data_IF_652081012338
#
_entry.id   IF_652081012338
#
_cell.length_a   1.000
_cell.length_b   1.000
_cell.length_c   1.000
_cell.angle_alpha   90.00
_cell.angle_beta   90.00
_cell.angle_gamma   90.00
#
_symmetry.space_group_name_H-M   'P 1'
#
loop_
_entity.id
_entity.type
_entity.pdbx_description
1 polymer ?
#
# COMPACT_ATOMS: atom_id res chain seq x y z
N UNK A 1 46.86 -1.51 69.96
CA UNK A 1 46.25 -1.42 68.64
C UNK A 1 46.05 -2.23 67.83
N UNK A 2 44.50 -1.82 67.22
CA UNK A 2 43.80 -3.27 66.57
C UNK A 2 44.57 -3.87 65.53
N UNK A 3 44.83 -5.10 65.03
CA UNK A 3 45.96 -6.04 64.51
C UNK A 3 44.43 -6.28 63.00
N UNK A 4 44.94 -5.24 62.05
CA UNK A 4 43.74 -5.75 60.75
C UNK A 4 43.73 -7.16 60.69
N UNK A 5 42.77 -8.09 60.26
CA UNK A 5 42.36 -9.54 60.27
C UNK A 5 42.74 -9.59 58.85
N UNK A 6 43.67 -9.47 57.98
CA UNK A 6 43.69 -9.86 56.70
C UNK A 6 44.70 -11.38 56.83
N UNK A 7 42.87 -12.27 56.86
CA UNK A 7 42.97 -13.53 56.10
C UNK A 7 43.20 -13.75 54.86
N UNK A 8 44.69 -13.20 54.36
CA UNK A 8 45.41 -13.98 53.12
C UNK A 8 44.45 -15.44 52.95
N UNK A 9 44.21 -15.53 51.73
CA UNK A 9 43.62 -16.91 50.81
C UNK A 9 45.02 -17.86 51.31
N UNK A 10 44.63 -19.36 51.95
CA UNK A 10 45.38 -20.18 52.09
C UNK A 10 45.65 -20.76 50.78
N UNK A 11 47.17 -21.45 50.53
CA UNK A 11 47.29 -22.35 49.47
C UNK A 11 46.56 -23.13 49.14
N UNK A 12 45.71 -23.96 50.13
CA UNK A 12 44.67 -25.08 49.72
C UNK A 12 43.44 -24.49 48.95
N UNK A 13 43.02 -23.44 49.38
CA UNK A 13 41.86 -22.62 48.91
C UNK A 13 42.15 -22.48 47.48
N UNK A 14 43.36 -21.77 47.47
CA UNK A 14 43.97 -21.46 46.02
C UNK A 14 43.65 -22.99 45.07
N UNK A 15 44.63 -23.98 45.04
CA UNK A 15 44.50 -25.27 44.92
C UNK A 15 43.23 -25.56 44.35
N UNK A 16 42.33 -25.70 45.47
CA UNK A 16 40.52 -26.53 45.40
C UNK A 16 40.13 -24.96 44.83
N UNK A 17 39.95 -23.92 44.33
CA UNK A 17 39.18 -22.65 43.33
C UNK A 17 39.79 -22.79 42.34
N UNK A 18 40.99 -23.01 42.14
CA UNK A 18 41.91 -23.55 40.65
C UNK A 18 40.84 -24.27 40.02
N UNK A 19 40.97 -26.02 40.45
CA UNK A 19 40.77 -26.69 40.60
C UNK A 19 39.00 -27.32 39.87
N UNK A 20 38.14 -26.21 40.61
CA UNK A 20 37.12 -25.99 40.48
C UNK A 20 36.72 -25.20 39.32
N UNK A 21 37.92 -23.90 38.96
CA UNK A 21 37.29 -23.56 38.27
C UNK A 21 37.71 -24.51 36.39
N UNK A 22 38.81 -25.08 36.82
CA UNK A 22 39.28 -26.09 35.49
C UNK A 22 37.98 -27.10 35.33
N UNK A 23 37.14 -27.67 36.12
CA UNK A 23 36.78 -28.17 35.77
C UNK A 23 35.13 -27.28 34.84
N UNK A 24 34.76 -26.30 35.68
CA UNK A 24 33.83 -25.52 34.89
C UNK A 24 34.31 -24.93 33.76
N UNK A 25 35.41 -24.31 33.40
CA UNK A 25 35.86 -23.74 32.09
C UNK A 25 35.74 -24.49 31.20
N UNK A 26 35.97 -25.87 31.00
CA UNK A 26 35.85 -26.43 29.60
C UNK A 26 34.23 -27.13 29.66
N UNK A 27 33.47 -26.95 29.82
CA UNK A 27 32.34 -26.95 29.11
C UNK A 27 31.61 -25.97 29.10
N UNK A 28 31.85 -24.58 29.70
CA UNK A 28 31.50 -23.05 29.48
C UNK A 28 31.79 -22.91 28.48
N UNK A 29 33.38 -23.15 28.03
CA UNK A 29 34.22 -22.61 26.38
C UNK A 29 33.52 -23.59 25.50
N UNK A 30 33.03 -24.84 25.36
CA UNK A 30 32.61 -25.30 24.39
C UNK A 30 31.07 -24.52 24.24
N UNK A 31 30.11 -24.37 25.56
CA UNK A 31 28.87 -24.03 25.10
C UNK A 31 29.03 -22.18 24.68
N UNK A 32 29.69 -22.01 24.76
CA UNK A 32 30.27 -20.21 24.05
C UNK A 32 30.53 -20.34 22.72
N UNK A 33 31.55 -21.42 21.96
CA UNK A 33 31.70 -21.45 21.05
C UNK A 33 30.99 -21.88 20.55
N UNK A 34 30.01 -23.34 20.76
CA UNK A 34 28.58 -23.36 20.40
C UNK A 34 27.39 -22.35 19.64
N UNK A 35 27.89 -21.57 20.84
CA UNK A 35 26.41 -20.69 20.90
C UNK A 35 27.47 -19.91 19.90
N UNK A 36 27.98 -19.03 19.37
CA UNK A 36 29.12 -18.04 18.58
C UNK A 36 28.61 -18.94 17.23
N UNK A 37 28.71 -20.07 17.15
CA UNK A 37 28.48 -20.67 15.72
C UNK A 37 26.89 -21.00 15.13
N UNK A 38 26.44 -21.07 16.46
CA UNK A 38 24.81 -20.70 16.18
C UNK A 38 24.34 -19.84 15.72
N UNK A 39 24.54 -18.38 16.92
CA UNK A 39 24.57 -17.18 16.38
C UNK A 39 25.11 -16.75 14.95
N UNK A 40 26.30 -16.74 14.28
CA UNK A 40 26.85 -16.72 13.31
C UNK A 40 25.97 -17.13 12.37
N UNK A 41 25.63 -18.78 12.18
CA UNK A 41 24.82 -19.78 11.62
C UNK A 41 23.48 -18.68 11.14
N UNK A 42 23.06 -18.29 11.92
CA UNK A 42 21.49 -17.63 12.32
C UNK A 42 21.60 -16.35 11.42
N UNK A 43 22.57 -15.42 11.60
CA UNK A 43 22.88 -14.01 11.22
C UNK A 43 23.01 -14.26 9.86
N UNK A 44 23.58 -15.45 8.72
CA UNK A 44 24.14 -16.15 7.77
C UNK A 44 22.91 -16.25 7.05
N UNK A 45 22.50 -17.36 7.96
CA UNK A 45 20.71 -17.19 7.05
C UNK A 45 19.47 -16.41 7.05
N UNK A 46 19.57 -15.23 8.31
CA UNK A 46 19.04 -14.42 8.13
C UNK A 46 19.02 -13.27 6.68
N UNK A 47 20.41 -13.04 6.54
CA UNK A 47 21.05 -12.29 5.01
C UNK A 47 20.46 -13.30 4.02
N UNK A 48 20.46 -14.31 3.91
CA UNK A 48 19.92 -14.92 3.28
C UNK A 48 18.80 -15.04 2.76
N UNK A 49 17.97 -15.05 3.51
CA UNK A 49 16.36 -15.02 3.56
C UNK A 49 15.81 -13.68 2.86
N UNK A 50 16.53 -12.40 3.69
CA UNK A 50 16.14 -10.67 3.30
C UNK A 50 16.65 -10.82 1.53
N UNK A 51 18.01 -11.84 1.39
CA UNK A 51 18.43 -11.65 0.03
C UNK A 51 17.17 -12.67 -0.98
N UNK A 52 16.68 -13.88 -0.68
CA UNK A 52 16.02 -14.24 -1.43
C UNK A 52 14.65 -13.29 -1.56
N UNK A 53 14.37 -12.96 -0.72
CA UNK A 53 13.12 -12.14 -0.37
C UNK A 53 12.96 -10.74 -1.52
N UNK A 54 14.11 -10.40 -1.59
CA UNK A 54 14.11 -8.91 -2.70
C UNK A 54 14.51 -9.68 -3.69
N UNK A 55 15.44 -10.46 -4.20
CA UNK A 55 15.35 -11.27 -5.40
C UNK A 55 13.70 -11.18 -6.06
N UNK A 56 13.03 -12.45 -5.24
CA UNK A 56 11.86 -12.48 -5.51
C UNK A 56 11.30 -11.67 -6.00
N UNK A 57 10.71 -10.49 -5.00
CA UNK A 57 10.38 -9.46 -5.65
C UNK A 57 10.42 -8.63 -6.32
N UNK A 58 12.04 -8.78 -6.86
CA UNK A 58 12.82 -8.01 -8.42
C UNK A 58 11.95 -9.10 -9.68
N UNK A 59 11.78 -10.34 -9.17
CA UNK A 59 11.31 -11.34 -10.38
C UNK A 59 10.25 -11.10 -10.46
N UNK A 60 8.87 -10.71 -9.74
CA UNK A 60 7.66 -10.27 -9.38
C UNK A 60 7.35 -8.98 -10.62
N UNK A 61 8.73 -8.13 -10.37
CA UNK A 61 8.54 -6.73 -11.63
C UNK A 61 9.12 -6.83 -12.62
N UNK A 62 9.93 -7.86 -13.01
CA UNK A 62 10.40 -8.13 -14.07
C UNK A 62 10.00 -8.49 -15.35
N UNK A 63 10.59 -8.07 -16.65
CA UNK A 63 9.85 -8.71 -17.64
C UNK A 63 10.44 -9.89 -18.58
N UNK A 64 10.10 -10.87 -18.11
CA UNK A 64 10.04 -12.34 -18.23
C UNK A 64 9.99 -12.66 -19.52
N UNK A 65 10.23 -12.05 -20.55
CA UNK A 65 10.24 -12.31 -22.37
C UNK A 65 11.62 -12.01 -22.57
N UNK A 66 12.50 -11.35 -21.63
CA UNK A 66 14.11 -11.15 -22.01
C UNK A 66 14.59 -12.33 -21.57
N UNK A 67 15.63 -12.57 -22.56
CA UNK A 67 17.09 -13.70 -21.97
C UNK A 67 17.65 -13.27 -20.62
N UNK A 68 17.68 -12.60 -19.98
CA UNK A 68 18.20 -11.79 -19.38
C UNK A 68 17.29 -11.74 -17.59
N UNK A 69 17.27 -11.22 -16.75
CA UNK A 69 17.16 -9.82 -15.42
C UNK A 69 18.24 -9.70 -14.64
N UNK A 70 18.25 -8.34 -15.11
CA UNK A 70 19.11 -7.66 -14.49
C UNK A 70 18.83 -6.96 -13.17
N UNK A 71 19.15 -7.28 -12.08
CA UNK A 71 18.84 -7.13 -10.31
C UNK A 71 19.59 -6.21 -9.84
N UNK A 72 19.13 -5.13 -9.37
CA UNK A 72 20.65 -4.17 -8.42
C UNK A 72 21.02 -4.76 -7.64
N UNK A 73 22.44 -4.48 -7.32
CA UNK A 73 23.33 -5.15 -6.33
C UNK A 73 23.04 -4.45 -4.50
N UNK A 74 22.31 -3.72 -4.52
CA UNK A 74 22.14 -2.56 -3.26
C UNK A 74 22.77 -1.87 -2.95
N UNK A 75 23.67 -1.83 -3.52
CA UNK A 75 25.27 -1.52 -3.06
C UNK A 75 26.23 0.06 -3.80
N UNK A 76 25.53 -0.42 -5.09
CA UNK A 76 26.14 0.55 -6.14
C UNK A 76 27.06 0.23 -6.76
N UNK A 77 27.47 -1.08 -6.83
CA UNK A 77 28.64 -1.47 -7.51
C UNK A 77 28.48 -2.62 -8.59
N UNK A 78 27.20 -2.37 -8.99
CA UNK A 78 26.88 -3.43 -10.46
C UNK A 78 25.27 -3.95 -10.39
N UNK A 79 24.96 -4.88 -11.14
CA UNK A 79 23.57 -5.48 -11.36
C UNK A 79 24.28 -6.91 -11.16
N UNK A 80 23.32 -7.74 -10.20
CA UNK A 80 23.00 -9.18 -10.49
C UNK A 80 22.29 -9.60 -12.30
N UNK A 81 23.30 -10.42 -12.77
CA UNK A 81 22.47 -10.26 -14.00
C UNK A 81 22.43 -12.24 -13.87
N UNK A 82 20.76 -12.08 -13.92
CA UNK A 82 20.37 -13.66 -14.23
C UNK A 82 19.93 -14.25 -15.69
N UNK A 83 20.90 -15.23 -16.14
CA UNK A 83 20.91 -15.80 -16.90
C UNK A 83 19.72 -16.37 -17.01
N UNK A 84 18.83 -16.91 -18.34
CA UNK A 84 17.60 -17.98 -18.26
C UNK A 84 18.60 -19.39 -18.85
N UNK A 85 18.93 -20.49 -17.88
CA UNK A 85 19.10 -21.17 -18.25
C UNK A 85 18.38 -22.73 -18.40
N UNK A 86 16.90 -22.55 -18.12
CA UNK A 86 16.43 -24.08 -18.45
C UNK A 86 14.75 -23.45 -19.12
N UNK A 87 14.23 -24.06 -19.39
CA UNK A 87 13.12 -23.55 -20.14
C UNK A 87 12.45 -24.96 -20.52
N UNK A 88 11.11 -25.18 -19.69
CA UNK A 88 10.08 -26.27 -19.95
C UNK A 88 8.90 -25.97 -20.33
N UNK A 89 8.77 -26.86 -21.10
CA UNK A 89 7.32 -26.87 -21.62
C UNK A 89 6.40 -27.85 -21.16
N UNK A 90 5.50 -27.77 -20.22
CA UNK A 90 5.04 -29.26 -19.58
C UNK A 90 3.38 -29.03 -19.84
N UNK A 91 2.39 -30.03 -19.48
CA UNK A 91 1.07 -30.00 -19.78
C UNK A 91 0.15 -30.62 -18.52
N UNK A 92 -1.11 -29.60 -18.18
CA UNK A 92 -2.08 -30.33 -17.10
C UNK A 92 -3.60 -30.39 -17.91
N UNK A 93 -3.73 -31.56 -17.16
CA UNK A 93 -4.92 -31.88 -17.70
C UNK A 93 -5.85 -31.10 -16.90
N UNK A 94 -7.47 -30.67 -17.53
CA UNK A 94 -8.09 -29.96 -16.88
C UNK A 94 -9.44 -30.73 -16.20
N UNK A 95 -10.65 -30.56 -15.41
CA UNK A 95 -11.52 -31.67 -15.28
C UNK A 95 -12.65 -31.57 -16.16
N UNK A 96 -13.51 -32.02 -15.92
CA UNK A 96 -15.02 -32.01 -16.47
C UNK A 96 -14.72 -32.04 -18.38
N UNK A 97 -13.87 -33.04 -18.93
CA UNK A 97 -13.47 -32.54 -20.53
C UNK A 97 -13.11 -30.95 -20.86
N UNK A 98 -12.82 -30.29 -20.00
CA UNK A 98 -12.50 -28.87 -20.44
C UNK A 98 -11.16 -28.86 -21.53
N UNK A 99 -10.24 -30.29 -21.49
CA UNK A 99 -9.48 -30.32 -22.59
C UNK A 99 -7.97 -30.18 -21.21
N UNK A 100 -6.71 -29.54 -22.24
CA UNK A 100 -5.35 -29.89 -21.43
C UNK A 100 -4.83 -28.13 -21.66
N UNK A 101 -4.21 -27.67 -20.90
CA UNK A 101 -3.52 -26.66 -20.79
C UNK A 101 -1.85 -26.61 -20.99
N UNK A 102 -1.13 -26.43 -21.85
CA UNK A 102 0.35 -25.86 -21.86
C UNK A 102 1.12 -24.75 -21.24
N UNK A 103 1.80 -25.13 -20.21
CA UNK A 103 2.48 -24.20 -19.13
C UNK A 103 3.84 -24.46 -18.75
N UNK A 104 4.80 -23.44 -18.91
CA UNK A 104 6.24 -23.37 -19.04
C UNK A 104 6.70 -22.86 -17.27
N UNK A 105 7.84 -23.35 -17.63
CA UNK A 105 8.98 -23.30 -16.20
C UNK A 105 10.16 -22.79 -16.78
N UNK A 106 10.74 -21.88 -16.18
CA UNK A 106 11.33 -21.15 -16.70
C UNK A 106 12.92 -20.92 -15.63
N UNK A 107 13.68 -21.16 -15.51
CA UNK A 107 14.75 -21.14 -14.82
C UNK A 107 16.02 -20.08 -14.78
N UNK A 108 16.23 -18.93 -13.98
CA UNK A 108 16.72 -18.50 -14.42
C UNK A 108 18.31 -18.58 -12.90
N UNK A 109 19.54 -18.34 -13.47
CA UNK A 109 20.73 -18.58 -12.14
C UNK A 109 21.61 -16.93 -12.46
N UNK A 110 21.78 -17.15 -11.21
CA UNK A 110 22.81 -15.52 -11.08
C UNK A 110 23.95 -16.72 -10.02
N UNK A 111 25.48 -16.58 -10.38
CA UNK A 111 26.58 -17.03 -9.16
C UNK A 111 26.96 -15.72 -8.75
N UNK A 112 27.95 -16.19 -7.58
CA UNK A 112 28.08 -15.08 -7.11
C UNK A 112 27.84 -13.84 -6.42
N UNK A 113 26.61 -14.03 -5.77
CA UNK A 113 26.00 -12.89 -4.73
C UNK A 113 26.80 -13.13 -3.15
N UNK A 114 27.21 -11.80 -3.16
CA UNK A 114 28.25 -11.79 -1.84
C UNK A 114 27.18 -11.18 -0.54
N UNK A 115 27.22 -11.38 0.37
CA UNK A 115 25.96 -11.35 1.58
C UNK A 115 27.32 -11.81 2.54
N UNK A 116 26.02 -10.01 3.43
CA UNK A 116 27.07 -10.32 5.19
C UNK A 116 28.53 -9.72 5.16
N UNK A 117 28.79 -9.41 6.32
CA UNK A 117 29.98 -8.79 6.92
C UNK A 117 31.05 -9.62 5.96
N UNK A 118 31.65 -11.09 5.76
CA UNK A 118 32.34 -11.72 5.41
C UNK A 118 32.64 -11.96 3.60
N UNK A 119 30.91 -11.20 2.79
CA UNK A 119 31.31 -11.19 1.88
C UNK A 119 30.80 -12.58 0.84
N UNK A 120 30.23 -13.63 1.79
CA UNK A 120 29.87 -15.12 1.43
C UNK A 120 29.48 -14.85 0.10
N UNK A 121 30.03 -15.77 -0.92
CA UNK A 121 29.57 -16.27 -2.13
C UNK A 121 27.84 -16.89 -2.07
N UNK A 122 27.14 -17.13 -2.62
CA UNK A 122 26.05 -17.67 -3.21
C UNK A 122 25.40 -17.57 -4.19
N UNK A 123 25.27 -19.12 -5.06
CA UNK A 123 24.53 -19.50 -6.03
C UNK A 123 23.00 -19.21 -5.96
N UNK A 124 22.58 -18.44 -6.59
CA UNK A 124 21.07 -18.21 -7.01
C UNK A 124 20.58 -18.82 -8.29
N UNK A 125 19.08 -19.76 -8.05
CA UNK A 125 18.27 -20.00 -9.08
C UNK A 125 17.06 -19.38 -8.48
N UNK A 126 16.10 -19.21 -9.61
CA UNK A 126 15.05 -18.92 -10.27
C UNK A 126 14.22 -19.62 -11.02
N UNK A 127 12.98 -20.09 -10.25
CA UNK A 127 12.05 -20.69 -11.01
C UNK A 127 11.05 -19.91 -11.14
N UNK A 128 9.96 -20.03 -12.48
CA UNK A 128 8.90 -19.11 -12.67
C UNK A 128 8.01 -19.93 -13.51
N UNK A 129 6.85 -20.59 -13.08
CA UNK A 129 5.88 -21.55 -13.41
C UNK A 129 4.79 -20.79 -13.70
N UNK A 130 4.19 -20.42 -15.02
CA UNK A 130 3.22 -19.71 -15.15
C UNK A 130 1.79 -20.71 -15.40
N UNK A 131 1.94 -22.18 -14.52
CA UNK A 131 0.36 -23.04 -14.82
C UNK A 131 -0.51 -21.95 -14.13
N UNK A 132 -0.30 -21.32 -13.86
CA UNK A 132 -1.87 -20.04 -12.77
C UNK A 132 -2.26 -19.27 -13.91
N UNK A 133 -1.60 -19.01 -14.68
CA UNK A 133 -2.05 -18.46 -15.86
C UNK A 133 -2.46 -19.29 -16.86
N UNK A 134 -1.89 -20.17 -17.04
CA UNK A 134 -2.19 -21.44 -18.57
C UNK A 134 -4.12 -21.82 -17.52
N UNK A 135 -4.08 -22.54 -16.71
CA UNK A 135 -5.49 -22.66 -16.28
C UNK A 135 -6.29 -21.58 -15.92
N UNK A 136 -5.99 -20.21 -15.81
CA UNK A 136 -6.70 -19.49 -15.72
C UNK A 136 -6.90 -18.96 -17.39
N UNK A 137 -6.49 -19.24 -18.54
CA UNK A 137 -7.11 -19.21 -19.76
C UNK A 137 -8.25 -19.86 -20.12
N UNK A 138 -8.59 -20.97 -19.00
CA UNK A 138 -9.65 -21.68 -19.08
C UNK A 138 -11.01 -21.38 -18.05
N UNK A 139 -10.83 -20.72 -17.14
CA UNK A 139 -11.60 -20.17 -16.42
C UNK A 139 -11.23 -20.83 -14.83
N UNK A 140 -10.01 -21.79 -14.83
CA UNK A 140 -10.09 -21.95 -13.55
C UNK A 140 -9.03 -21.14 -12.78
N UNK A 141 -8.64 -21.80 -11.64
CA UNK A 141 -8.00 -20.94 -10.54
C UNK A 141 -7.12 -22.38 -10.01
N UNK A 142 -5.66 -21.66 -10.16
CA UNK A 142 -4.74 -22.43 -9.37
C UNK A 142 -4.52 -22.28 -8.05
N UNK A 143 -3.73 -22.88 -7.13
CA UNK A 143 -3.73 -23.28 -6.01
C UNK A 143 -2.25 -23.85 -5.70
N UNK A 144 -1.26 -22.89 -5.77
CA UNK A 144 0.42 -23.03 -5.22
C UNK A 144 0.69 -24.09 -3.94
N UNK A 145 -0.17 -23.94 -3.14
CA UNK A 145 -0.27 -24.59 -1.72
C UNK A 145 -0.64 -26.02 -2.18
N UNK A 146 -2.07 -26.59 -3.07
CA UNK A 146 -1.81 -27.72 -3.03
C UNK A 146 -1.35 -28.21 -3.95
N UNK A 147 -1.25 -27.61 -5.08
CA UNK A 147 -0.08 -27.97 -6.23
C UNK A 147 -1.53 -28.81 -7.15
N UNK A 148 -2.93 -27.99 -6.63
CA UNK A 148 -3.61 -28.18 -7.63
C UNK A 148 -4.99 -27.05 -8.03
N UNK A 149 -6.17 -27.35 -8.99
CA UNK A 149 -6.70 -26.71 -9.07
C UNK A 149 -7.67 -26.31 -7.66
N UNK A 150 -7.79 -24.61 -7.08
CA UNK A 150 -8.45 -24.01 -6.18
C UNK A 150 -10.30 -25.00 -6.57
N UNK A 151 -10.59 -25.20 -4.61
CA UNK A 151 -11.67 -25.77 -4.80
C UNK A 151 -12.30 -25.39 -3.61
N UNK A 152 -13.33 -25.00 -3.42
CA UNK A 152 -14.71 -24.79 -2.21
C UNK A 152 -15.04 -25.58 -2.09
N UNK A 153 -14.74 -26.78 -0.58
CA UNK A 153 -15.68 -27.86 -0.63
C UNK A 153 -15.14 -28.72 -1.57
N UNK A 154 -16.45 -29.34 -2.53
CA UNK A 154 -16.38 -30.06 -3.83
C UNK A 154 -15.86 -29.52 -5.00
N UNK A 155 -16.60 -28.23 -4.98
CA UNK A 155 -16.95 -27.87 -6.61
C UNK A 155 -15.31 -26.53 -6.56
N UNK A 156 -15.26 -26.44 -8.22
CA UNK A 156 -14.00 -25.99 -8.22
C UNK A 156 -14.43 -24.34 -8.50
N UNK A 157 -13.35 -23.43 -7.90
CA UNK A 157 -13.49 -22.01 -8.02
C UNK A 157 -13.33 -21.96 -9.46
N UNK A 158 -14.00 -20.88 -10.20
CA UNK A 158 -14.16 -20.33 -11.38
C UNK A 158 -13.79 -19.43 -11.57
N UNK A 159 -13.41 -18.46 -12.32
CA UNK A 159 -13.17 -17.01 -12.89
C UNK A 159 -14.51 -16.64 -13.90
N UNK A 160 -14.86 -15.44 -13.46
CA UNK A 160 -16.44 -14.82 -14.17
C UNK A 160 -16.07 -14.14 -15.14
N UNK A 161 -14.79 -13.27 -15.49
CA UNK A 161 -14.22 -13.27 -16.63
C UNK A 161 -12.76 -13.49 -16.94
N UNK A 162 -12.37 -13.58 -18.05
CA UNK A 162 -11.08 -13.82 -18.70
C UNK A 162 -9.98 -12.63 -17.70
N UNK A 163 -8.75 -13.14 -17.65
CA UNK A 163 -7.58 -12.41 -17.19
C UNK A 163 -8.05 -11.65 -15.33
N UNK A 164 -7.25 -12.49 -14.43
CA UNK A 164 -7.17 -11.78 -13.58
C UNK A 164 -6.09 -10.28 -13.48
N UNK A 165 -6.16 -9.49 -12.91
CA UNK A 165 -5.46 -8.27 -12.54
C UNK A 165 -5.16 -8.72 -10.82
N UNK A 166 -4.09 -9.25 -11.08
CA UNK A 166 -3.08 -9.55 -9.99
C UNK A 166 -2.32 -8.75 -9.34
N UNK A 167 -2.73 -8.54 -8.03
CA UNK A 167 -1.96 -7.34 -7.44
C UNK A 167 -0.33 -7.77 -7.27
N UNK A 168 0.46 -7.20 -8.23
CA UNK A 168 1.57 -6.53 -7.74
C UNK A 168 1.68 -4.63 -7.47
N UNK A 169 1.81 -4.74 -6.33
CA UNK A 169 1.82 -3.40 -5.23
C UNK A 169 3.03 -2.78 -5.23
N UNK A 170 3.85 -3.02 -6.55
CA UNK A 170 4.80 -1.38 -6.74
C UNK A 170 3.84 -0.02 -6.79
N UNK A 171 4.74 0.79 -6.49
CA UNK A 171 4.03 2.31 -7.08
C UNK A 171 3.91 2.19 -8.54
N UNK A 172 4.55 1.24 -8.91
CA UNK A 172 4.85 1.71 -10.66
C UNK A 172 3.23 0.82 -11.25
N UNK A 173 3.09 -0.22 -10.84
CA UNK A 173 1.88 -1.09 -11.25
C UNK A 173 0.39 -0.40 -10.62
N UNK A 174 0.24 -0.02 -9.72
CA UNK A 174 -0.92 0.57 -8.60
C UNK A 174 -0.75 2.11 -8.15
N UNK A 175 -2.25 2.54 -8.22
CA UNK A 175 -2.09 4.29 -7.64
C UNK A 175 -2.09 3.95 -6.38
N UNK A 176 -1.61 4.17 -5.47
CA UNK A 176 -1.69 4.61 -4.16
C UNK A 176 -1.92 6.25 -4.24
N UNK A 177 -2.93 6.07 -3.28
CA UNK A 177 -3.09 7.70 -3.46
C UNK A 177 -3.61 8.07 -1.79
N UNK A 178 -2.79 8.44 -0.93
CA UNK A 178 -2.89 8.85 0.66
C UNK A 178 -4.14 10.01 0.53
N UNK A 179 -5.00 9.95 1.10
CA UNK A 179 -6.13 10.68 1.20
C UNK A 179 -5.47 11.89 1.25
N UNK A 180 -6.12 12.77 0.64
CA UNK A 180 -5.78 14.41 0.35
C UNK A 180 -4.94 15.07 1.73
N UNK A 181 -4.86 14.47 2.60
CA UNK A 181 -4.60 15.70 4.20
C UNK A 181 -2.82 15.42 4.44
N UNK A 182 -2.42 14.51 3.39
CA UNK A 182 -0.63 14.28 3.69
C UNK A 182 0.08 15.02 2.51
N UNK A 183 0.56 16.52 2.66
CA UNK A 183 1.65 16.98 1.44
C UNK A 183 3.18 16.68 1.54
N UNK A 184 3.36 15.84 2.85
CA UNK A 184 4.59 15.25 3.01
C UNK A 184 5.29 15.34 4.14
N UNK A 185 6.23 15.22 4.57
CA UNK A 185 7.29 14.99 5.60
C UNK A 185 7.77 16.30 6.39
N UNK A 186 8.12 17.82 5.04
CA UNK A 186 9.23 18.78 5.56
C UNK A 186 8.32 20.08 6.29
N UNK A 187 7.01 19.59 6.74
CA UNK A 187 6.38 20.58 7.92
C UNK A 187 5.52 20.78 8.95
N UNK A 188 5.89 18.84 9.86
CA UNK A 188 5.25 18.76 11.12
C UNK A 188 3.70 18.60 10.83
N UNK A 189 3.15 17.73 11.92
CA UNK A 189 1.81 17.18 11.58
C UNK A 189 0.76 18.03 11.10
N UNK A 190 0.80 19.42 11.82
CA UNK A 190 -0.24 20.00 11.84
C UNK A 190 -0.53 21.19 10.63
N UNK A 191 0.30 21.36 9.97
CA UNK A 191 0.64 22.79 9.05
C UNK A 191 0.12 21.66 7.10
N UNK A 192 -0.05 20.42 7.14
CA UNK A 192 0.00 19.77 6.12
C UNK A 192 -1.54 19.26 5.96
N UNK A 193 -2.06 19.27 6.16
CA UNK A 193 -3.59 19.10 6.40
C UNK A 193 -4.33 20.24 4.90
N UNK A 194 -4.69 19.72 4.17
CA UNK A 194 -5.53 19.90 3.07
C UNK A 194 -6.90 20.74 3.68
N UNK A 195 -7.58 20.18 4.59
CA UNK A 195 -8.58 20.48 5.07
C UNK A 195 -8.55 22.02 6.15
N UNK A 196 -7.62 22.14 7.08
CA UNK A 196 -6.90 23.23 7.72
C UNK A 196 -6.41 24.21 6.24
N UNK A 197 -6.11 24.12 5.48
CA UNK A 197 -5.75 25.23 4.13
C UNK A 197 -7.60 25.78 3.98
N UNK A 198 -7.79 24.75 3.49
CA UNK A 198 -9.51 25.08 3.10
C UNK A 198 -10.35 26.04 4.03
N UNK A 199 -9.98 25.42 5.40
CA UNK A 199 -11.05 25.98 6.45
C UNK A 199 -10.34 27.68 6.70
N UNK A 200 -8.81 27.52 6.73
CA UNK A 200 -8.08 29.08 6.35
C UNK A 200 -8.61 29.67 5.52
N UNK A 201 -8.65 29.33 4.31
CA UNK A 201 -8.87 30.21 2.85
C UNK A 201 -10.10 30.95 2.91
N UNK A 202 -11.59 30.00 3.45
CA UNK A 202 -12.32 30.32 3.79
C UNK A 202 -12.73 30.69 5.16
N UNK A 203 -12.36 31.06 5.85
CA UNK A 203 -12.16 32.25 7.10
C UNK A 203 -11.98 33.74 6.60
N UNK A 204 -10.90 33.55 5.52
CA UNK A 204 -9.86 34.93 4.91
C UNK A 204 -11.58 35.13 4.12
N UNK A 205 -11.44 35.07 3.42
CA UNK A 205 -12.62 34.99 2.11
C UNK A 205 -13.83 36.05 2.97
N UNK A 206 -14.16 34.86 4.19
CA UNK A 206 -15.52 35.59 4.83
C UNK A 206 -15.19 36.79 5.53
N UNK A 207 -13.78 36.82 6.36
CA UNK A 207 -13.38 38.00 6.95
C UNK A 207 -13.36 39.02 6.02
N UNK A 208 -13.13 38.82 4.78
CA UNK A 208 -13.00 40.05 3.87
C UNK A 208 -14.48 40.81 3.38
N UNK A 209 -15.35 39.40 3.13
CA UNK A 209 -16.86 39.61 2.66
C UNK A 209 -17.13 41.30 4.00
N UNK A 210 -17.10 40.22 5.18
CA UNK A 210 -17.60 41.26 6.82
C UNK A 210 -16.83 42.71 6.46
N UNK A 211 -15.41 42.31 6.09
CA UNK A 211 -14.58 44.22 5.71
C UNK A 211 -15.78 45.03 4.97
N UNK A 212 -16.11 44.09 4.13
CA UNK A 212 -16.99 45.81 3.33
C UNK A 212 -18.49 45.75 4.19
N UNK A 213 -19.00 45.87 5.35
CA UNK A 213 -19.86 46.36 6.21
C UNK A 213 -18.93 46.85 7.51
N UNK A 214 -18.91 47.63 7.95
CA UNK A 214 -18.13 48.20 9.07
C UNK A 214 -18.86 47.69 10.33
N UNK A 215 -20.25 47.62 10.42
CA UNK A 215 -20.75 47.27 11.26
C UNK A 215 -20.55 45.88 11.55
N UNK A 216 -21.34 44.92 10.69
CA UNK A 216 -20.67 43.39 11.07
C UNK A 216 -19.30 43.40 11.17
N UNK A 217 -18.23 43.52 10.28
CA UNK A 217 -17.25 43.49 11.22
C UNK A 217 -15.99 44.29 12.36
N UNK A 218 -16.68 45.34 12.70
CA UNK A 218 -16.60 45.65 14.51
C UNK A 218 -17.40 44.88 15.62
N UNK A 219 -18.48 43.61 15.00
CA UNK A 219 -18.57 42.95 15.73
C UNK A 219 -18.40 41.62 16.02
N UNK A 220 -18.07 41.39 14.55
CA UNK A 220 -16.61 40.15 14.21
C UNK A 220 -15.19 40.54 15.46
N UNK A 221 -14.98 41.74 15.69
CA UNK A 221 -13.82 41.84 16.11
C UNK A 221 -14.52 42.09 17.54
N UNK A 222 -15.31 42.44 17.83
CA UNK A 222 -15.76 42.20 19.12
C UNK A 222 -16.18 41.08 20.30
N UNK A 223 -15.67 39.46 19.09
CA UNK A 223 -16.40 38.68 19.85
C UNK A 223 -16.95 38.01 18.57
N UNK A 224 -18.21 38.23 17.98
CA UNK A 224 -19.31 37.88 17.38
C UNK A 224 -19.06 36.65 16.98
N UNK A 225 -19.88 35.77 16.50
CA UNK A 225 -19.91 33.71 16.80
C UNK A 225 -19.96 33.73 14.97
N UNK A 226 -20.10 34.40 13.84
CA UNK A 226 -20.49 34.39 12.97
C UNK A 226 -19.71 32.72 12.34
N UNK A 227 -18.85 32.50 12.46
CA UNK A 227 -18.20 31.37 11.69
C UNK A 227 -18.40 30.08 12.38
N UNK A 228 -19.07 29.96 14.28
CA UNK A 228 -18.74 28.86 15.06
C UNK A 228 -19.41 27.68 14.16
N UNK A 229 -20.70 27.54 13.54
CA UNK A 229 -21.43 26.74 12.86
C UNK A 229 -20.77 26.51 11.40
N UNK A 230 -20.09 27.29 10.95
CA UNK A 230 -19.50 26.78 9.66
C UNK A 230 -19.05 25.13 9.70
N UNK A 231 -19.50 24.83 8.22
CA UNK A 231 -18.82 23.45 8.19
C UNK A 231 -18.36 24.04 5.86
N UNK A 232 -17.39 22.75 5.63
CA UNK A 232 -17.77 22.43 4.32
C UNK A 232 -18.08 20.89 3.59
N UNK A 233 -18.08 20.71 2.72
CA UNK A 233 -18.09 19.69 1.98
C UNK A 233 -16.74 19.60 0.84
N UNK A 234 -15.70 18.26 0.81
CA UNK A 234 -14.91 17.99 0.53
C UNK A 234 -15.61 16.91 -0.36
N UNK A 235 -15.15 17.24 -1.50
CA UNK A 235 -14.70 16.49 -2.62
C UNK A 235 -13.43 16.00 -3.14
N UNK A 236 -13.57 14.51 -3.18
CA UNK A 236 -12.53 14.20 -3.84
C UNK A 236 -12.23 13.14 -5.29
N UNK A 237 -12.25 13.64 -6.33
CA UNK A 237 -12.21 13.09 -7.46
C UNK A 237 -11.12 12.82 -8.46
N UNK A 238 -11.18 11.05 -8.60
CA UNK A 238 -10.43 10.16 -8.89
C UNK A 238 -10.74 10.56 -10.34
N UNK A 239 -9.32 10.74 -11.34
CA UNK A 239 -9.96 10.88 -12.91
C UNK A 239 -8.81 9.84 -13.31
N UNK A 240 -9.32 9.29 -14.25
CA UNK A 240 -8.60 8.08 -15.23
C UNK A 240 -8.87 8.09 -16.90
N UNK A 241 -7.97 8.32 -17.15
CA UNK A 241 -7.52 8.83 -18.83
C UNK A 241 -6.49 7.83 -19.27
N UNK A 242 -6.92 7.67 -20.87
CA UNK A 242 -5.85 6.78 -21.77
C UNK A 242 -4.70 8.30 -21.91
N UNK A 243 -3.85 7.78 -21.88
CA UNK A 243 -2.83 8.74 -22.47
C UNK A 243 -1.80 8.25 -24.04
N UNK A 244 -0.70 8.92 -24.82
CA UNK A 244 -0.14 7.61 -25.58
C UNK A 244 0.59 6.60 -25.29
N UNK A 245 0.89 6.49 -24.37
CA UNK A 245 1.85 5.60 -23.48
C UNK A 245 1.27 4.60 -22.65
N UNK A 246 0.35 4.45 -21.96
CA UNK A 246 -0.77 3.88 -20.99
C UNK A 246 -2.09 4.77 -20.83
N UNK A 247 -2.13 4.71 -19.48
CA UNK A 247 -2.79 5.69 -18.54
C UNK A 247 -2.51 6.64 -17.55
N UNK A 248 -3.07 7.79 -17.03
CA UNK A 248 -3.06 8.62 -16.32
C UNK A 248 -3.95 8.83 -14.97
N UNK A 249 -3.36 8.35 -14.06
CA UNK A 249 -4.60 8.64 -12.47
C UNK A 249 -4.38 9.82 -12.28
N UNK A 250 -5.21 11.00 -11.94
CA UNK A 250 -4.73 12.21 -11.16
C UNK A 250 -6.30 12.09 -9.94
N UNK A 251 -5.89 12.64 -9.03
CA UNK A 251 -6.56 13.22 -7.89
C UNK A 251 -6.70 14.39 -7.58
N UNK A 252 -8.09 14.75 -8.01
CA UNK A 252 -8.75 16.23 -7.39
C UNK A 252 -9.17 16.06 -6.10
N UNK A 253 -8.50 17.01 -5.18
CA UNK A 253 -9.52 17.46 -4.36
C UNK A 253 -10.02 18.81 -3.92
N UNK A 254 -11.33 19.12 -3.85
CA UNK A 254 -12.44 20.74 -4.02
C UNK A 254 -12.88 20.63 -2.47
N UNK A 255 -13.03 21.58 -2.06
CA UNK A 255 -13.93 21.98 -0.91
C UNK A 255 -14.63 23.19 -1.42
N UNK A 256 -16.47 22.63 -1.06
CA UNK A 256 -17.44 23.72 -1.02
C UNK A 256 -17.76 24.10 0.10
N UNK A 257 -17.47 25.36 0.64
CA UNK A 257 -18.27 26.17 1.41
C UNK A 257 -19.58 26.10 2.17
N UNK A 258 -19.97 25.55 3.15
CA UNK A 258 -21.40 26.08 3.89
C UNK A 258 -21.48 26.68 5.02
N UNK A 259 -21.53 28.00 4.78
CA UNK A 259 -21.63 29.34 5.85
C UNK A 259 -22.74 28.77 6.38
N UNK A 260 -23.11 29.13 7.79
CA UNK A 260 -24.36 29.64 8.76
C UNK A 260 -24.97 30.85 8.40
N UNK A 261 -24.05 31.99 8.15
CA UNK A 261 -24.29 33.34 8.49
C UNK A 261 -25.05 34.04 7.19
N UNK A 262 -26.50 34.47 6.76
CA UNK A 262 -26.91 34.95 5.79
C UNK A 262 -25.95 35.96 5.06
N UNK A 263 -25.70 37.33 5.67
CA UNK A 263 -24.83 38.02 4.79
C UNK A 263 -23.53 37.45 3.55
N UNK A 264 -23.24 36.72 4.23
CA UNK A 264 -22.20 35.51 3.96
C UNK A 264 -22.63 34.68 2.41
N UNK A 265 -23.60 33.96 2.85
CA UNK A 265 -24.90 33.16 2.16
C UNK A 265 -24.87 33.86 1.13
N UNK A 266 -25.74 34.95 1.20
CA UNK A 266 -26.17 36.21 0.04
C UNK A 266 -24.73 37.00 -0.84
N UNK A 267 -23.45 36.80 -0.35
CA UNK A 267 -22.12 37.17 -0.76
C UNK A 267 -22.32 36.38 -1.78
N UNK A 268 -22.19 34.79 -1.28
CA UNK A 268 -22.04 34.20 -2.32
C UNK A 268 -22.82 33.75 -3.44
N UNK A 269 -23.94 33.94 -3.30
CA UNK A 269 -25.13 33.76 -4.19
C UNK A 269 -25.27 34.98 -4.84
N UNK A 270 -24.58 36.18 -4.98
CA UNK A 270 -24.81 37.68 -5.86
C UNK A 270 -23.19 36.99 -6.58
N UNK A 271 -22.45 36.46 -6.26
CA UNK A 271 -21.06 36.41 -6.72
C UNK A 271 -19.61 37.36 -6.47
N UNK A 272 -20.02 37.46 -5.46
CA UNK A 272 -19.08 38.49 -4.65
C UNK A 272 -17.76 37.86 -3.94
N UNK A 273 -17.65 36.62 -4.34
CA UNK A 273 -16.71 36.06 -3.24
C UNK A 273 -17.05 34.17 -3.80
N UNK A 274 -16.20 33.56 -3.64
CA UNK A 274 -16.08 31.85 -4.33
C UNK A 274 -16.49 31.25 -3.09
N UNK A 275 -17.75 30.27 -2.83
CA UNK A 275 -17.95 29.12 -2.17
C UNK A 275 -17.14 27.99 -2.34
N UNK A 276 -15.88 27.98 -3.22
CA UNK A 276 -15.01 26.90 -3.99
C UNK A 276 -13.61 26.98 -3.70
N UNK A 277 -13.18 26.08 -3.24
CA UNK A 277 -11.69 26.31 -2.77
C UNK A 277 -11.14 25.11 -3.92
N UNK A 278 -9.95 24.77 -4.11
CA UNK A 278 -9.03 24.25 -4.33
C UNK A 278 -8.02 24.43 -4.07
N UNK A 279 -7.10 23.18 -3.46
CA UNK A 279 -5.65 23.80 -2.58
C UNK A 279 -4.60 23.38 -3.89
N UNK A 280 -3.63 24.42 -3.79
CA UNK A 280 -2.39 24.07 -4.45
C UNK A 280 -1.45 22.99 -4.43
N UNK A 281 -2.24 22.73 -5.56
CA UNK A 281 -1.02 21.45 -5.61
C UNK A 281 -0.17 21.31 -6.64
N UNK A 282 1.11 20.04 -6.07
CA UNK A 282 2.53 19.99 -7.07
C UNK A 282 2.15 19.97 -8.64
N UNK A 283 0.93 19.54 -9.30
CA UNK A 283 0.82 18.99 -10.59
C UNK A 283 -0.19 19.96 -11.60
N UNK A 284 -1.11 21.18 -10.59
CA UNK A 284 -1.91 21.94 -10.29
C UNK A 284 -3.11 22.23 -9.07
N UNK A 285 -3.94 22.90 -9.59
CA UNK A 285 -5.14 23.54 -8.81
C UNK A 285 -5.92 22.16 -8.90
N UNK A 286 -6.21 21.95 -7.32
CA UNK A 286 -6.75 20.56 -6.91
C UNK A 286 -6.16 19.52 -6.91
N UNK A 287 -5.07 19.57 -7.52
CA UNK A 287 -4.24 18.27 -8.25
C UNK A 287 -3.24 17.66 -7.05
N UNK A 288 -3.63 17.01 -6.37
CA UNK A 288 -2.83 16.44 -5.35
C UNK A 288 -2.35 14.88 -5.22
N UNK A 289 -2.74 14.43 -6.45
CA UNK A 289 -1.95 13.38 -7.14
C UNK A 289 -1.90 13.21 -8.49
N UNK A 290 -0.69 12.57 -9.21
CA UNK A 290 -0.90 12.61 -10.74
C UNK A 290 -0.08 11.26 -10.96
N UNK A 291 -0.17 10.29 -11.80
CA UNK A 291 0.84 9.43 -11.94
C UNK A 291 0.42 8.39 -13.23
N UNK A 292 1.03 8.12 -14.26
CA UNK A 292 1.50 7.88 -15.35
C UNK A 292 2.18 6.12 -15.28
N UNK A 293 0.68 5.13 -15.96
CA UNK A 293 1.22 4.02 -15.81
C UNK A 293 1.56 3.11 -16.95
N UNK A 294 1.81 2.15 -17.50
CA UNK A 294 2.19 1.40 -18.70
C UNK A 294 0.17 0.20 -18.87
N UNK A 295 -0.50 -0.22 -17.84
CA UNK A 295 -1.09 -0.49 -17.98
C UNK A 295 -2.21 -0.19 -16.77
N UNK A 296 -3.34 0.16 -16.94
CA UNK A 296 -4.83 0.29 -16.37
C UNK A 296 -4.34 -0.16 -14.93
N UNK A 297 -4.28 0.47 -14.07
CA UNK A 297 -3.77 0.21 -12.47
C UNK A 297 -5.23 -0.20 -11.80
N UNK A 298 -5.24 -0.89 -10.76
CA UNK A 298 -6.12 -0.63 -9.73
C UNK A 298 -5.36 0.07 -8.57
N UNK A 299 -6.45 0.99 -8.37
CA UNK A 299 -6.45 2.45 -7.45
C UNK A 299 -7.06 2.72 -6.35
N UNK A 300 -6.05 2.63 -5.29
CA UNK A 300 -6.16 2.88 -4.00
C UNK A 300 -6.55 4.23 -3.37
N UNK A 301 -7.60 4.57 -2.66
CA UNK A 301 -7.93 5.82 -2.15
C UNK A 301 -7.78 5.41 -0.77
N UNK A 302 -6.94 6.27 -0.11
CA UNK A 302 -7.23 6.05 1.54
C UNK A 302 -7.72 7.13 2.14
N UNK A 303 -9.03 7.09 2.31
CA UNK A 303 -9.83 7.78 2.71
C UNK A 303 -9.88 8.75 4.04
N UNK A 304 -9.94 9.92 4.41
CA UNK A 304 -10.21 10.23 5.40
C UNK A 304 -11.02 11.62 5.60
N UNK A 305 -12.41 11.44 6.92
CA UNK A 305 -13.43 12.00 6.80
C UNK A 305 -13.01 13.43 6.82
N UNK A 306 -13.78 14.94 6.15
CA UNK A 306 -13.15 16.03 6.15
C UNK A 306 -13.38 16.51 7.74
N UNK A 307 -12.49 17.40 8.09
CA UNK A 307 -12.84 18.19 9.58
C UNK A 307 -12.83 19.92 8.84
N UNK A 308 -13.67 20.17 9.59
CA UNK A 308 -13.99 21.79 9.54
C UNK A 308 -13.78 22.59 10.94
N UNK A 309 -12.97 23.11 11.28
CA UNK A 309 -12.72 23.97 12.97
C UNK A 309 -12.58 22.77 14.16
N UNK A 310 -11.94 21.48 13.63
CA UNK A 310 -12.16 20.68 14.52
C UNK A 310 -13.38 19.56 14.49
N UNK A 311 -14.09 19.91 13.99
CA UNK A 311 -15.71 18.71 13.75
C UNK A 311 -15.15 18.05 12.42
N UNK A 312 -15.74 16.91 12.34
CA UNK A 312 -16.43 16.23 11.41
C UNK A 312 -17.44 16.72 10.19
N UNK A 313 -17.64 17.06 9.41
CA UNK A 313 -18.67 17.42 8.34
C UNK A 313 -19.08 16.04 7.50
N UNK A 314 -20.52 16.56 7.87
CA UNK A 314 -21.43 15.51 7.59
C UNK A 314 -21.39 14.85 6.43
N UNK A 315 -21.25 15.37 5.31
CA UNK A 315 -21.23 14.72 4.13
C UNK A 315 -19.77 15.07 3.18
N UNK A 316 -19.42 14.00 3.14
CA UNK A 316 -18.02 13.84 2.17
C UNK A 316 -18.24 13.10 0.30
N UNK A 317 -17.84 13.60 -0.35
CA UNK A 317 -17.84 13.00 -2.19
C UNK A 317 -16.60 12.48 -2.49
N UNK A 318 -16.98 11.11 -3.17
CA UNK A 318 -15.77 10.51 -3.67
C UNK A 318 -16.28 10.60 -5.34
N UNK A 319 -15.51 10.94 -5.97
CA UNK A 319 -16.60 10.73 -7.29
C UNK A 319 -15.21 9.98 -8.33
N UNK A 320 -15.79 9.07 -9.28
CA UNK A 320 -15.20 8.52 -9.95
C UNK A 320 -15.18 8.80 -11.84
N UNK A 321 -14.11 9.28 -12.60
CA UNK A 321 -14.39 9.70 -13.82
C UNK A 321 -13.31 8.74 -14.98
N UNK A 322 -13.97 8.04 -15.50
CA UNK A 322 -13.42 7.30 -16.42
C UNK A 322 -14.27 7.39 -17.81
N UNK A 323 -14.02 8.70 -18.18
CA UNK A 323 -14.91 8.83 -19.41
C UNK A 323 -13.66 9.00 -20.79
N UNK A 324 -12.44 8.80 -20.46
CA UNK A 324 -11.40 8.84 -20.97
C UNK A 324 -10.86 7.26 -20.99
N UNK A 325 -11.45 6.08 -20.63
CA UNK A 325 -11.51 4.60 -20.98
C UNK A 325 -12.43 4.04 -22.14
N UNK A 326 -12.08 3.32 -22.69
CA UNK A 326 -12.66 2.31 -23.77
C UNK A 326 -13.79 1.34 -22.89
N UNK A 327 -15.21 0.80 -23.49
CA UNK A 327 -15.91 0.37 -23.12
C UNK A 327 -15.56 -0.99 -22.03
N UNK A 328 -15.01 -1.71 -22.56
CA UNK A 328 -14.43 -3.01 -22.21
C UNK A 328 -13.23 -2.82 -21.22
N UNK A 329 -12.87 -1.57 -20.86
CA UNK A 329 -12.21 -1.04 -19.73
C UNK A 329 -12.97 -0.77 -18.21
N UNK A 330 -11.95 -1.99 -17.40
CA UNK A 330 -12.99 -1.30 -15.94
C UNK A 330 -11.72 -0.31 -14.93
N UNK A 331 -11.97 0.31 -14.31
CA UNK A 331 -11.47 0.63 -13.11
C UNK A 331 -11.54 0.84 -12.08
N UNK A 332 -10.84 -0.72 -11.11
CA UNK A 332 -10.87 -1.11 -10.02
C UNK A 332 -10.08 -0.34 -9.18
N UNK A 333 -11.84 0.79 -8.08
CA UNK A 333 -11.67 1.35 -6.78
C UNK A 333 -11.62 0.79 -5.69
N UNK A 334 -10.54 0.77 -5.05
CA UNK A 334 -10.63 0.37 -3.37
C UNK A 334 -10.50 2.00 -2.59
N UNK A 335 -11.37 1.78 -1.65
CA UNK A 335 -12.00 3.07 -0.69
C UNK A 335 -11.02 2.16 0.52
N UNK A 336 -10.48 2.90 1.14
CA UNK A 336 -9.73 2.45 2.79
C UNK A 336 -9.81 3.43 3.56
N UNK A 337 -10.80 3.81 4.18
CA UNK A 337 -10.56 4.71 5.32
C UNK A 337 -9.95 4.34 6.71
N UNK A 338 -8.81 5.08 6.67
CA UNK A 338 -7.13 4.74 7.52
C UNK A 338 -7.41 4.98 8.82
N UNK A 339 -8.58 4.94 9.25
CA UNK A 339 -8.97 4.43 10.69
C UNK A 339 -9.92 3.52 11.08
N UNK A 340 -10.34 3.01 9.88
CA UNK A 340 -11.20 1.83 10.04
C UNK A 340 -10.35 0.38 10.20
N UNK A 341 -10.62 -1.28 10.47
CA UNK A 341 -9.69 -2.02 10.32
C UNK A 341 -9.38 -2.40 9.07
N UNK A 342 -7.94 -2.37 8.02
CA UNK A 342 -8.03 -2.22 7.47
C UNK A 342 -7.12 -4.10 7.45
N UNK A 343 -7.44 -4.54 6.13
CA UNK A 343 -7.32 -6.15 6.28
C UNK A 343 -5.86 -5.76 6.12
N UNK A 344 -5.09 -7.08 6.62
CA UNK A 344 -3.81 -6.67 6.40
C UNK A 344 -3.05 -6.84 5.53
N UNK A 345 -3.66 -7.80 4.36
CA UNK A 345 -2.78 -7.52 3.30
C UNK A 345 -2.54 -6.28 2.40
N UNK A 346 -3.43 -5.64 2.99
CA UNK A 346 -3.46 -3.99 2.38
C UNK A 346 -2.38 -3.45 3.22
N UNK A 347 -2.63 -3.47 4.48
CA UNK A 347 -1.81 -2.70 6.07
C UNK A 347 -0.33 -2.69 5.19
N UNK A 348 0.24 -3.84 4.92
CA UNK A 348 1.82 -4.33 5.06
C UNK A 348 2.28 -3.37 3.54
N UNK A 349 1.27 -3.45 2.19
CA UNK A 349 1.69 -3.17 1.05
C UNK A 349 1.53 -1.26 1.25
N UNK A 350 0.29 -1.04 1.74
CA UNK A 350 0.78 0.60 1.46
C UNK A 350 2.01 1.19 2.61
N UNK A 351 1.96 0.38 4.20
CA UNK A 351 2.89 0.58 4.47
C UNK A 351 4.64 0.89 3.66
N UNK A 352 4.56 0.03 3.25
CA UNK A 352 5.88 -0.48 2.72
C UNK A 352 6.03 0.64 0.90
N UNK A 353 5.10 0.72 0.41
CA UNK A 353 5.28 1.53 -0.34
C UNK A 353 5.03 3.32 -0.41
N UNK A 354 4.90 4.14 0.82
CA UNK A 354 4.35 4.96 1.49
C UNK A 354 6.11 5.28 2.20
N UNK A 355 6.39 4.38 3.12
CA UNK A 355 7.48 3.93 3.57
C UNK A 355 7.21 4.37 5.14
N UNK A 356 6.42 3.83 6.22
CA UNK A 356 5.67 4.18 6.76
C UNK A 356 5.57 2.75 7.62
N UNK A 357 5.82 3.73 9.14
CA UNK A 357 5.48 2.16 9.94
C UNK A 357 4.55 1.85 10.29
N UNK A 358 3.32 2.07 9.84
CA UNK A 358 2.01 1.91 9.81
C UNK A 358 1.17 2.95 9.22
N UNK A 359 -0.06 2.45 8.94
CA UNK A 359 -1.30 2.97 8.67
C UNK A 359 -1.72 4.53 8.95
N UNK A 360 -1.89 4.24 10.44
CA UNK A 360 -2.27 5.03 11.29
C UNK A 360 -1.22 6.35 11.54
N UNK A 361 -0.13 6.53 11.14
CA UNK A 361 1.02 7.39 10.86
C UNK A 361 0.32 8.45 9.37
N UNK A 362 -0.09 7.95 8.58
CA UNK A 362 -0.90 8.54 7.15
C UNK A 362 -2.20 9.30 7.35
N UNK A 363 -2.45 9.74 8.98
CA UNK A 363 -3.79 10.39 8.97
C UNK A 363 -3.61 11.06 10.16
N UNK A 364 -3.94 12.05 10.09
CA UNK A 364 -4.13 13.60 10.65
C UNK A 364 -5.70 13.10 11.90
N UNK A 365 -5.03 12.35 13.01
CA UNK A 365 -6.24 12.61 14.28
C UNK A 365 -6.21 13.85 14.79
N UNK A 366 -7.47 14.41 14.45
CA UNK A 366 -7.42 15.83 15.36
C UNK A 366 -7.55 15.49 16.67
N UNK A 367 -6.88 16.12 17.99
CA UNK A 367 -7.16 16.02 19.12
C UNK A 367 -8.31 16.47 19.51
N UNK A 368 -9.12 17.38 18.98
CA UNK A 368 -10.35 18.04 19.60
C UNK A 368 -11.86 18.12 18.95
N UNK A 369 -11.79 16.53 18.55
CA UNK A 369 -13.24 16.36 17.70
C UNK A 369 -14.19 16.29 19.27
N UNK A 370 -15.44 16.35 18.38
CA UNK A 370 -16.45 16.51 19.79
C UNK A 370 -17.64 15.39 18.73
N UNK A 371 -17.05 14.77 17.28
CA UNK A 371 -17.90 13.57 16.41
C UNK A 371 -16.85 12.64 16.08
N UNK A 372 -17.93 11.39 15.95
CA UNK A 372 -16.88 10.26 15.39
C UNK A 372 -16.94 10.58 14.03
N UNK A 373 -15.71 10.23 13.09
CA UNK A 373 -15.19 9.70 11.70
C UNK A 373 -16.92 9.23 11.18
N UNK A 374 -16.96 7.94 11.84
CA UNK A 374 -18.15 7.21 11.41
C UNK A 374 -19.49 7.49 10.86
N UNK A 375 -19.37 9.17 11.40
CA UNK A 375 -20.77 9.71 11.40
C UNK A 375 -20.91 10.94 10.05
N UNK A 376 -19.50 10.48 9.28
CA UNK A 376 -19.76 11.55 8.13
C UNK A 376 -20.38 10.58 7.19
N UNK A 377 -21.60 11.05 6.19
CA UNK A 377 -21.88 9.94 4.93
C UNK A 377 -20.82 10.36 3.67
N UNK A 378 -20.66 9.32 3.51
CA UNK A 378 -19.37 9.47 2.18
C UNK A 378 -20.49 8.43 1.01
N UNK A 379 -20.41 9.42 0.17
CA UNK A 379 -21.23 9.09 -1.26
C UNK A 379 -20.31 9.44 -2.22
N UNK A 380 -20.41 7.56 -3.22
CA UNK A 380 -19.44 7.35 -3.92
C UNK A 380 -20.33 7.56 -5.42
N UNK A 381 -19.75 8.41 -6.40
CA UNK A 381 -20.31 8.64 -7.49
C UNK A 381 -19.50 9.01 -8.96
N UNK A 382 -20.22 8.82 -9.88
CA UNK A 382 -19.47 8.97 -11.22
C UNK A 382 -19.67 10.22 -11.84
N UNK A 383 -18.94 10.42 -12.49
CA UNK A 383 -18.89 12.22 -12.80
C UNK A 383 -18.36 11.73 -14.95
N UNK A 384 -18.54 12.56 -15.72
CA UNK A 384 -18.65 13.10 -16.86
C UNK A 384 -19.92 12.04 -17.23
N UNK A 385 -19.50 11.82 -18.42
CA UNK A 385 -20.92 10.89 -19.76
C UNK A 385 -20.30 9.53 -19.47
N UNK A 386 -20.03 9.08 -18.39
CA UNK A 386 -19.59 7.70 -17.95
C UNK A 386 -20.64 6.30 -18.32
N UNK A 387 -20.70 5.71 -19.12
CA UNK A 387 -21.74 4.94 -18.88
C UNK A 387 -21.61 3.94 -17.36
N UNK A 388 -22.58 3.38 -17.01
CA UNK A 388 -22.89 2.01 -16.14
C UNK A 388 -21.87 1.06 -16.49
N UNK A 389 -20.85 0.46 -15.53
CA UNK A 389 -19.94 -0.58 -16.09
C UNK A 389 -18.90 -0.45 -16.25
N UNK A 390 -17.58 1.45 -16.28
CA UNK A 390 -16.68 0.65 -16.73
C UNK A 390 -15.89 0.66 -14.70
N UNK A 391 -16.56 0.86 -13.90
CA UNK A 391 -16.24 1.11 -11.97
C UNK A 391 -16.27 0.19 -11.67
N UNK A 392 -15.53 -0.52 -11.19
CA UNK A 392 -15.65 -1.51 -9.88
C UNK A 392 -15.00 -1.10 -8.37
N UNK A 393 -16.11 -0.52 -7.69
CA UNK A 393 -15.51 0.24 -6.33
C UNK A 393 -15.72 -1.10 -4.75
N UNK A 394 -15.01 -1.38 -4.23
CA UNK A 394 -14.62 -1.54 -3.18
C UNK A 394 -14.54 -0.77 -1.81
N UNK A 395 -15.12 -0.92 -0.78
CA UNK A 395 -14.56 -0.10 0.43
C UNK A 395 -14.47 -0.95 1.72
N UNK A 396 -13.79 -0.92 2.40
CA UNK A 396 -13.69 -1.32 3.89
C UNK A 396 -14.26 -0.71 5.37
N UNK A 397 -15.00 0.48 4.46
CA UNK A 397 -16.42 1.37 5.35
C UNK A 397 -17.31 1.24 4.96
N UNK A 398 -18.74 1.36 5.48
CA UNK A 398 -20.05 1.45 4.74
C UNK A 398 -19.85 3.46 3.73
N UNK A 399 -20.68 3.08 2.87
CA UNK A 399 -20.70 3.95 1.92
C UNK A 399 -22.48 3.98 1.58
N UNK A 400 -23.03 5.40 1.43
CA UNK A 400 -24.32 5.83 1.18
C UNK A 400 -24.65 5.37 0.12
N UNK A 401 -25.34 4.85 -0.37
CA UNK A 401 -25.62 4.32 -2.01
C UNK A 401 -27.61 4.66 -2.66
N UNK A 402 -27.78 5.96 -2.96
CA UNK A 402 -28.94 6.64 -3.32
C UNK A 402 -28.85 5.95 -4.38
N UNK A 403 -30.64 4.78 -4.60
CA UNK A 403 -31.04 4.38 -5.83
C UNK A 403 -31.57 5.22 -6.89
N UNK A 404 -31.50 6.22 -6.53
CA UNK A 404 -32.32 7.62 -7.30
C UNK A 404 -31.53 8.14 -8.00
N UNK A 405 -30.56 8.27 -7.25
CA UNK A 405 -29.19 8.63 -8.05
C UNK A 405 -28.82 8.55 -9.18
N UNK A 406 -28.74 8.67 -10.38
CA UNK A 406 -28.38 7.59 -11.49
C UNK A 406 -26.67 7.82 -11.79
N UNK A 407 -25.63 8.38 -10.79
CA UNK A 407 -24.63 8.69 -10.65
C UNK A 407 -23.81 7.53 -9.89
N UNK A 408 -25.07 7.40 -9.08
CA UNK A 408 -24.18 6.43 -7.41
C UNK A 408 -23.46 5.71 -8.23
N UNK A 409 -22.71 4.58 -7.41
CA UNK A 409 -21.88 3.44 -7.48
C UNK A 409 -22.06 2.56 -6.45
N UNK A 410 -22.61 1.53 -6.90
CA UNK A 410 -22.86 0.45 -6.01
C UNK A 410 -21.50 0.05 -5.32
N UNK A 411 -20.83 0.49 -4.27
CA UNK A 411 -19.48 0.14 -4.00
C UNK A 411 -19.73 -1.54 -2.67
N UNK A 412 -18.60 -2.16 -3.05
CA UNK A 412 -18.94 -3.88 -2.81
C UNK A 412 -17.88 -3.88 -1.71
N UNK A 413 -17.80 -4.68 -0.60
CA UNK A 413 -16.97 -4.95 0.47
C UNK A 413 -16.02 -5.07 0.25
N UNK A 414 -14.79 -4.72 0.39
CA UNK A 414 -13.20 -5.15 0.16
C UNK A 414 -13.12 -6.78 0.85
N UNK A 415 -13.89 -7.48 1.68
CA UNK A 415 -14.16 -8.96 1.57
C UNK A 415 -14.82 -9.62 0.08
N UNK A 416 -15.60 -8.87 -0.69
CA UNK A 416 -16.35 -9.54 -1.66
C UNK A 416 -15.21 -9.37 -2.65
N UNK A 417 -14.24 -8.80 -3.09
CA UNK A 417 -12.94 -9.28 -4.19
C UNK A 417 -12.23 -10.34 -4.20
N UNK A 418 -12.89 -10.85 -5.02
CA UNK A 418 -11.79 -12.13 -4.92
C UNK A 418 -11.01 -12.64 -6.40
N UNK A 419 -10.32 -11.08 -6.70
CA UNK A 419 -8.87 -10.81 -7.39
C UNK A 419 -8.15 -11.67 -7.22
N UNK A 420 -7.82 -11.80 -5.57
CA UNK A 420 -6.95 -12.08 -5.44
C UNK A 420 -6.76 -13.44 -5.11
N UNK A 421 -7.61 -14.19 -5.30
CA UNK A 421 -7.82 -15.74 -5.69
C UNK A 421 -7.01 -16.15 -7.06
N UNK A 422 -6.54 -15.51 -7.56
CA UNK A 422 -5.84 -15.85 -8.91
C UNK A 422 -4.27 -14.90 -9.27
N UNK A 423 -3.59 -15.86 -9.16
CA UNK A 423 -1.86 -15.60 -9.51
C UNK A 423 -1.84 -15.67 -10.52
N UNK A 424 -0.69 -15.71 -11.45
CA UNK A 424 -0.12 -15.98 -13.03
C UNK A 424 0.85 -16.69 -13.08
N UNK A 425 2.01 -16.52 -12.03
CA UNK A 425 3.25 -17.21 -11.99
C UNK A 425 3.23 -17.99 -10.22
N UNK A 426 3.67 -18.75 -10.17
CA UNK A 426 4.68 -19.31 -8.80
C UNK A 426 6.16 -18.87 -8.99
N UNK A 427 6.82 -18.12 -8.14
CA UNK A 427 8.11 -17.68 -8.39
C UNK A 427 8.82 -18.55 -7.07
N UNK A 428 10.19 -19.55 -7.29
CA UNK A 428 10.86 -20.10 -6.57
C UNK A 428 12.51 -19.30 -6.47
N UNK A 429 12.66 -19.15 -5.77
CA UNK A 429 14.30 -18.47 -5.17
C UNK A 429 15.03 -19.58 -4.36
N UNK A 430 15.90 -19.78 -4.68
CA UNK A 430 17.04 -21.00 -3.92
C UNK A 430 17.95 -20.40 -3.96
N UNK A 431 18.70 -19.77 -3.14
CA UNK A 431 20.25 -19.19 -2.78
C UNK A 431 21.19 -20.57 -2.24
N UNK A 432 21.72 -21.05 -2.52
CA UNK A 432 22.74 -22.10 -2.42
C UNK A 432 24.09 -21.33 -1.76
N UNK A 433 24.75 -21.81 -0.81
CA UNK A 433 25.90 -21.19 -0.10
C UNK A 433 26.82 -22.16 -0.51
N UNK A 434 28.65 -21.73 0.02
CA UNK A 434 29.50 -22.44 -0.65
C UNK A 434 29.66 -23.53 0.33
N UNK A 435 28.94 -24.13 1.20
CA UNK A 435 28.98 -25.50 1.69
C UNK A 435 27.75 -26.28 1.33
N UNK A 436 26.88 -25.96 -0.07
CA UNK A 436 25.88 -26.46 -0.09
C UNK A 436 24.19 -26.41 0.78
N UNK A 437 24.29 -25.70 1.29
CA UNK A 437 23.25 -25.22 2.18
C UNK A 437 22.32 -23.87 1.49
N UNK A 438 20.89 -25.31 1.27
CA UNK A 438 20.04 -23.81 0.43
C UNK A 438 18.89 -23.14 1.46
N UNK A 439 18.86 -22.23 1.09
CA UNK A 439 17.56 -20.66 1.77
C UNK A 439 16.71 -20.77 0.23
N UNK A 440 15.64 -21.01 0.81
CA UNK A 440 14.47 -21.39 -0.11
C UNK A 440 13.25 -20.31 0.41
N UNK A 441 12.73 -19.53 -1.39
CA UNK A 441 11.32 -18.55 -0.55
C UNK A 441 10.53 -18.85 -2.05
N UNK A 442 9.11 -18.64 -1.99
CA UNK A 442 8.65 -19.01 -2.96
C UNK A 442 7.38 -17.98 -2.57
N UNK A 443 7.37 -17.18 -3.91
CA UNK A 443 5.84 -16.45 -3.98
C UNK A 443 5.04 -16.18 -5.19
N UNK A 444 4.30 -15.81 -5.31
CA UNK A 444 3.43 -15.26 -6.37
C UNK A 444 3.16 -13.94 -7.02
N UNK A 445 3.14 -14.12 -8.46
CA UNK A 445 3.20 -12.92 -9.13
C UNK A 445 1.77 -13.16 -10.00
N UNK A 446 1.27 -12.00 -10.38
CA UNK A 446 0.50 -11.96 -11.50
C UNK A 446 0.88 -11.06 -12.73
N UNK A 447 -0.29 -10.47 -13.28
CA UNK A 447 0.04 -9.84 -14.63
C UNK A 447 1.05 -8.52 -15.08
#
# INVERSE_FOLDING_TARGET
MAKNNNKGFSLIEVIIAVAVFAILIAPLTAQLISAINVNTKSTKKQYAIEKAEEIMESFKTANMKGSAISIPDGNSTGNYEFGLDDSQTQTYTLPESAGTVDYHINTYSCSGISLGGEYEKYDCTVTVNDIAHAVATKGYVWDANTNDLKKDGSEYVHLTSGVGTVRNLDNKQSAIIAGATYMGATSGIEGNSLDNQAAAYFKDVKVDILKGNSVLYNQYLSGATYLDNDSFQKTTTIKVSKTLSGYMVQCFVEYQDKPSFNPIIKAYANGIASDTYKPDGKYGEGIVYQKEYKTLPPIYLLYAPAVCNGVYCNNDYIRVETSGLDDDEKAKIYLFETIASIDPKYEEIICDTLGVSSIDSLVYQSTSHTSSPSSVKVYVNRTGDDTKGKIEAYSNFGTEYDETDTTAIKVKNTSDDTSDETYLYDIHVTLTDSNGNKTEISGTRGK
#
